data_IF_197538907544
#
_entry.id   IF_197538907544
#
_cell.length_a   1.000
_cell.length_b   1.000
_cell.length_c   1.000
_cell.angle_alpha   90.00
_cell.angle_beta   90.00
_cell.angle_gamma   90.00
#
_symmetry.space_group_name_H-M   'P 1'
#
loop_
_entity.id
_entity.type
_entity.pdbx_description
1 polymer ?
#
# COMPACT_ATOMS: atom_id res chain seq x y z
N UNK A 1 -0.55 0.00 8.77
CA UNK A 1 -1.73 -0.90 8.80
C UNK A 1 -2.60 0.20 8.53
N UNK A 2 -3.79 -0.30 8.10
CA UNK A 2 -5.28 0.40 7.75
C UNK A 2 -6.20 -1.26 7.59
N UNK A 3 -7.01 -1.14 8.47
CA UNK A 3 -7.84 -1.85 8.55
C UNK A 3 -9.36 -1.34 9.12
N UNK A 4 -9.37 -0.64 9.85
CA UNK A 4 -10.70 0.15 10.09
C UNK A 4 -11.00 0.67 9.17
N UNK A 5 -11.59 0.81 7.75
CA UNK A 5 -11.73 2.24 6.95
C UNK A 5 -13.27 1.97 7.57
N UNK A 6 -13.85 3.71 7.08
CA UNK A 6 -14.86 4.50 7.69
C UNK A 6 -16.04 4.21 6.21
N UNK A 7 -15.65 4.33 5.06
CA UNK A 7 -16.46 3.93 3.99
C UNK A 7 -16.32 3.01 3.03
N UNK A 8 -15.47 2.04 3.29
CA UNK A 8 -15.27 0.92 2.51
C UNK A 8 -14.95 -0.56 3.14
N UNK A 9 -15.15 -1.64 2.73
CA UNK A 9 -14.83 -2.58 3.83
C UNK A 9 -13.62 -2.49 4.70
N UNK A 10 -14.06 -3.50 5.79
CA UNK A 10 -13.37 -2.99 6.67
C UNK A 10 -12.19 -4.38 6.38
N UNK A 11 -11.02 -4.69 6.71
CA UNK A 11 -9.76 -5.66 6.65
C UNK A 11 -9.28 -6.26 8.44
N UNK A 12 -9.38 -7.53 8.08
CA UNK A 12 -8.85 -8.06 9.95
C UNK A 12 -7.85 -7.43 10.11
N UNK A 13 -6.43 -8.02 8.86
CA UNK A 13 -5.41 -8.59 8.93
C UNK A 13 -4.56 -7.46 9.62
N UNK A 14 -4.76 -6.23 8.94
CA UNK A 14 -3.47 -4.72 8.16
C UNK A 14 -2.89 -4.37 9.94
N UNK A 15 -3.29 -4.43 10.91
CA UNK A 15 -3.40 -3.71 11.94
C UNK A 15 -2.35 -4.69 12.81
N UNK A 16 -2.73 -5.66 12.37
CA UNK A 16 -2.09 -7.31 13.57
C UNK A 16 -0.73 -7.13 12.80
N UNK A 17 -0.47 -7.40 11.31
CA UNK A 17 0.52 -7.09 10.54
C UNK A 17 1.54 -6.10 10.90
N UNK A 18 1.01 -5.01 10.70
CA UNK A 18 1.80 -3.66 11.03
C UNK A 18 2.80 -3.79 12.49
N UNK A 19 1.98 -4.14 13.08
CA UNK A 19 2.36 -4.50 14.67
C UNK A 19 3.63 -5.68 14.82
N UNK A 20 2.85 -6.52 14.14
CA UNK A 20 3.95 -8.17 13.88
C UNK A 20 5.71 -7.49 13.60
N UNK A 21 5.01 -6.57 12.19
CA UNK A 21 6.60 -6.18 11.40
C UNK A 21 7.58 -5.11 12.32
N UNK A 22 6.75 -4.16 13.13
CA UNK A 22 7.12 -3.52 13.98
C UNK A 22 7.83 -3.67 15.26
N UNK A 23 7.32 -5.06 15.66
CA UNK A 23 8.00 -5.03 16.92
C UNK A 23 9.54 -6.06 16.09
N UNK A 24 9.30 -6.75 15.25
CA UNK A 24 10.58 -7.41 14.55
C UNK A 24 11.47 -6.56 13.69
N UNK A 25 11.13 -5.45 13.47
CA UNK A 25 12.39 -4.52 12.98
C UNK A 25 12.69 -3.87 14.44
N UNK A 26 12.50 -3.29 15.51
CA UNK A 26 12.74 -3.55 16.73
C UNK A 26 14.17 -4.26 16.99
N UNK A 27 13.09 -5.38 17.15
CA UNK A 27 14.01 -6.93 17.76
C UNK A 27 16.00 -7.00 16.70
N UNK A 28 15.45 -6.68 15.11
CA UNK A 28 16.43 -6.67 14.77
C UNK A 28 16.89 -5.10 14.51
N UNK A 29 17.40 -4.24 15.58
CA UNK A 29 18.15 -2.97 15.52
C UNK A 29 17.85 -2.29 14.57
N UNK A 30 16.60 -2.12 13.69
CA UNK A 30 15.93 -0.67 13.04
C UNK A 30 16.02 0.24 14.31
N UNK A 31 16.75 1.32 14.48
CA UNK A 31 17.02 2.19 15.34
C UNK A 31 15.72 3.39 15.25
N UNK A 32 14.80 3.57 13.66
CA UNK A 32 13.85 4.23 14.21
C UNK A 32 12.72 3.47 13.65
N UNK A 33 11.35 3.18 14.09
CA UNK A 33 10.50 2.08 13.90
C UNK A 33 9.02 3.64 14.22
N UNK A 34 8.05 4.10 13.22
CA UNK A 34 7.35 4.52 13.31
C UNK A 34 6.10 3.46 12.98
N UNK A 35 5.41 3.61 13.28
CA UNK A 35 4.15 2.64 13.51
C UNK A 35 2.63 3.33 13.02
N UNK A 36 2.31 3.77 12.24
CA UNK A 36 1.34 3.67 11.96
C UNK A 36 -0.54 2.89 11.61
N UNK A 37 -1.65 3.31 12.24
CA UNK A 37 -2.28 2.88 12.68
C UNK A 37 -3.49 3.33 12.15
N UNK A 38 -4.53 2.73 11.13
CA UNK A 38 -6.19 3.46 11.15
C UNK A 38 -5.78 4.99 10.99
N UNK A 39 -5.34 5.39 10.23
CA UNK A 39 -4.73 7.33 10.28
C UNK A 39 -5.44 7.08 9.41
N UNK A 40 -5.67 8.57 9.53
CA UNK A 40 -6.59 9.21 7.87
C UNK A 40 -5.78 9.55 6.83
N UNK A 41 -5.76 10.34 6.10
CA UNK A 41 -5.03 10.45 4.94
C UNK A 41 -4.00 11.49 5.30
N UNK A 42 -4.41 12.75 6.28
CA UNK A 42 -4.00 13.53 6.94
C UNK A 42 -2.97 13.12 7.74
N UNK A 43 -3.29 12.57 8.50
CA UNK A 43 -2.04 11.83 9.95
C UNK A 43 -1.24 11.47 9.12
N UNK A 44 -1.42 10.06 7.86
CA UNK A 44 -0.53 9.98 6.86
C UNK A 44 0.66 10.87 6.52
N UNK A 45 -0.19 11.55 6.00
CA UNK A 45 0.76 12.24 5.02
C UNK A 45 1.84 13.17 5.94
N UNK A 46 1.36 13.78 7.33
CA UNK A 46 1.95 14.29 8.32
C UNK A 46 3.25 13.27 8.79
N UNK A 47 2.68 11.90 9.18
CA UNK A 47 3.60 10.97 9.88
C UNK A 47 4.53 10.37 8.92
N UNK A 48 4.51 10.69 7.26
CA UNK A 48 5.43 10.32 6.34
C UNK A 48 6.12 11.40 6.30
N UNK A 49 5.61 12.86 6.15
CA UNK A 49 7.05 14.18 6.52
C UNK A 49 8.10 14.20 7.28
N UNK A 50 7.62 13.74 8.34
CA UNK A 50 8.40 13.71 9.54
C UNK A 50 9.12 11.86 9.26
N UNK A 51 8.67 10.92 8.82
CA UNK A 51 9.59 9.92 8.76
C UNK A 51 10.13 10.16 7.70
N UNK A 52 10.44 10.62 6.38
CA UNK A 52 11.11 11.37 5.23
C UNK A 52 12.25 12.20 6.07
N UNK A 53 11.97 13.15 6.59
CA UNK A 53 12.53 13.58 7.54
C UNK A 53 13.69 13.56 8.16
N UNK A 54 13.63 12.33 8.97
CA UNK A 54 14.13 11.45 9.91
C UNK A 54 15.25 10.59 9.16
N UNK A 55 14.83 10.20 7.44
CA UNK A 55 16.10 9.91 6.75
C UNK A 55 17.27 10.40 6.70
N UNK A 56 18.31 9.75 7.05
CA UNK A 56 20.08 10.27 6.93
C UNK A 56 20.07 9.37 5.22
N UNK A 57 21.13 10.13 4.58
CA UNK A 57 21.94 9.37 3.82
C UNK A 57 22.78 8.22 4.18
N UNK A 58 22.31 6.83 3.13
CA UNK A 58 23.11 5.71 3.35
C UNK A 58 21.95 4.75 4.52
N UNK A 59 21.29 5.52 4.88
CA UNK A 59 20.50 4.53 5.50
C UNK A 59 19.62 3.04 4.93
N UNK A 60 19.42 2.61 6.06
CA UNK A 60 18.33 1.29 5.18
C UNK A 60 17.15 1.66 5.33
N UNK A 61 16.71 1.94 4.57
CA UNK A 61 15.10 2.44 4.34
C UNK A 61 14.31 1.44 4.46
N UNK A 62 13.39 0.86 5.59
CA UNK A 62 11.97 -0.02 5.21
C UNK A 62 10.72 0.47 5.25
N UNK A 63 9.92 0.87 4.32
CA UNK A 63 8.68 1.10 3.95
C UNK A 63 7.39 -0.40 3.81
N UNK A 64 7.11 -0.01 4.71
CA UNK A 64 5.34 -1.30 4.81
C UNK A 64 4.09 -0.65 4.87
N UNK A 65 3.27 -0.96 4.21
CA UNK A 65 1.94 -0.81 4.01
C UNK A 65 1.52 -1.81 3.88
N UNK A 66 0.40 -2.31 4.52
CA UNK A 66 -1.51 -2.91 4.80
C UNK A 66 -2.41 -2.53 4.59
N UNK A 67 -3.28 -2.90 4.29
CA UNK A 67 -4.66 -2.44 3.77
C UNK A 67 -5.17 -2.56 2.45
N UNK A 68 -6.30 -1.68 2.07
CA UNK A 68 -6.70 -1.61 0.59
C UNK A 68 -5.93 -0.37 -0.57
N UNK A 69 -5.66 -1.02 -1.60
CA UNK A 69 -4.78 -0.12 -3.00
C UNK A 69 -5.35 -0.33 -3.63
N UNK A 70 -5.00 1.19 -4.32
CA UNK A 70 -6.02 0.79 -5.90
C UNK A 70 -4.83 1.35 -6.76
N UNK A 71 -4.59 0.95 -8.56
CA UNK A 71 -4.38 1.33 -9.11
C UNK A 71 -5.24 1.94 -10.27
N UNK A 72 -4.42 3.17 -10.66
CA UNK A 72 -5.52 4.11 -11.47
C UNK A 72 -4.24 4.93 -12.41
N UNK A 73 -4.29 5.05 -13.86
CA UNK A 73 -3.33 5.55 -14.20
C UNK A 73 -2.01 4.80 -14.44
N UNK A 74 -1.33 4.07 -14.19
CA UNK A 74 -0.09 3.23 -14.03
C UNK A 74 0.35 3.78 -12.88
N UNK A 75 -0.72 4.68 -11.56
CA UNK A 75 -0.42 4.52 -10.40
C UNK A 75 -0.51 4.00 -9.46
N UNK A 76 -0.34 4.06 -7.98
CA UNK A 76 -0.57 3.04 -7.34
C UNK A 76 -0.82 3.67 -6.02
N UNK A 77 -1.89 3.59 -5.32
CA UNK A 77 -2.73 4.56 -4.20
C UNK A 77 -3.49 4.12 -3.47
N UNK A 78 -2.56 4.30 -2.31
CA UNK A 78 -2.72 3.40 -0.86
C UNK A 78 -3.79 3.85 -0.22
N UNK A 79 -5.25 3.27 0.30
CA UNK A 79 -5.97 3.90 1.06
C UNK A 79 -6.25 4.49 2.36
N UNK A 80 -6.51 4.76 2.94
CA UNK A 80 -6.28 5.58 3.90
C UNK A 80 -7.76 5.06 4.64
N UNK A 81 -7.80 5.47 6.24
CA UNK A 81 -8.93 4.96 6.96
C UNK A 81 -10.17 5.77 6.55
N UNK A 82 -9.93 6.92 5.90
CA UNK A 82 -11.20 7.97 5.47
C UNK A 82 -11.35 7.94 4.25
N UNK A 83 -10.90 7.08 3.45
CA UNK A 83 -11.04 7.09 2.12
C UNK A 83 -12.59 6.85 1.77
N UNK A 84 -12.91 7.86 0.80
CA UNK A 84 -14.39 7.56 0.41
C UNK A 84 -15.08 6.87 -0.45
N UNK A 85 -16.06 6.38 -0.40
CA UNK A 85 -16.44 5.06 -1.20
C UNK A 85 -16.55 6.09 -3.09
N UNK A 86 -16.07 5.48 -3.99
CA UNK A 86 -16.00 5.60 -5.23
C UNK A 86 -17.00 5.08 -5.98
N UNK A 87 -17.85 4.40 -5.67
CA UNK A 87 -18.45 2.97 -6.27
C UNK A 87 -19.52 4.14 -7.64
N UNK A 88 -19.96 5.12 -7.16
CA UNK A 88 -20.99 5.55 -7.76
C UNK A 88 -19.96 6.85 -8.44
N UNK A 89 -19.09 6.84 -8.58
CA UNK A 89 -18.28 7.97 -8.76
C UNK A 89 -17.95 7.82 -10.48
N UNK A 90 -17.77 8.71 -11.24
CA UNK A 90 -17.65 8.57 -12.92
C UNK A 90 -15.96 8.86 -12.65
N UNK A 91 -14.99 9.08 -13.97
CA UNK A 91 -13.90 8.28 -14.49
C UNK A 91 -12.97 10.00 -13.79
N UNK A 92 -13.31 10.99 -14.24
CA UNK A 92 -13.11 12.33 -13.67
C UNK A 92 -13.20 12.52 -11.74
N UNK A 93 -14.12 12.11 -11.30
CA UNK A 93 -14.58 12.07 -9.94
C UNK A 93 -13.86 11.08 -9.02
N UNK A 94 -13.11 10.15 -9.56
CA UNK A 94 -12.16 8.93 -9.03
C UNK A 94 -11.15 9.64 -9.20
N UNK A 95 -10.60 9.99 -10.34
CA UNK A 95 -8.89 10.60 -10.10
C UNK A 95 -9.00 11.84 -9.29
N UNK A 96 -9.55 12.97 -9.14
CA UNK A 96 -10.05 14.08 -8.33
C UNK A 96 -10.35 13.35 -6.53
N UNK A 97 -10.84 12.37 -6.03
CA UNK A 97 -10.78 11.38 -4.96
C UNK A 97 -9.43 11.12 -4.89
N UNK A 98 -8.41 10.26 -5.79
CA UNK A 98 -7.63 9.63 -5.80
C UNK A 98 -6.21 10.67 -4.81
N UNK A 99 -6.28 11.75 -5.97
CA UNK A 99 -5.75 12.91 -5.66
C UNK A 99 -5.45 13.45 -4.29
N UNK A 100 -7.05 13.83 -4.38
CA UNK A 100 -7.20 14.38 -2.78
C UNK A 100 -7.08 13.37 -1.33
N UNK A 101 -7.43 12.35 -1.64
CA UNK A 101 -8.14 11.33 -0.36
C UNK A 101 -6.56 10.20 -0.24
N UNK A 102 -6.40 10.06 -1.20
CA UNK A 102 -5.34 8.71 -1.40
C UNK A 102 -3.82 9.37 -1.13
N UNK A 103 -2.90 7.81 -0.86
CA UNK A 103 -1.42 8.36 -0.91
C UNK A 103 -0.71 7.52 -2.12
N UNK A 104 -0.12 8.30 -2.27
CA UNK A 104 0.92 7.91 -4.34
C UNK A 104 1.79 7.07 -3.66
N UNK A 105 2.17 5.62 -4.01
CA UNK A 105 2.88 4.90 -3.65
C UNK A 105 4.44 5.39 -4.12
N UNK A 106 4.18 5.87 -5.43
CA UNK A 106 5.35 6.16 -6.37
C UNK A 106 6.08 7.52 -5.96
N UNK A 107 4.87 7.93 -5.19
CA UNK A 107 5.71 9.62 -4.76
C UNK A 107 6.07 9.23 -3.50
N UNK A 108 6.39 8.33 -2.91
CA UNK A 108 6.61 7.69 -1.56
C UNK A 108 8.25 7.50 -2.16
N UNK A 109 8.21 6.51 -2.75
CA UNK A 109 9.26 5.66 -3.41
C UNK A 109 10.18 6.89 -3.59
N UNK A 110 9.60 7.60 -4.40
CA UNK A 110 10.52 8.85 -4.71
C UNK A 110 10.88 9.82 -3.64
N UNK A 111 9.99 10.36 -2.95
CA UNK A 111 10.58 10.88 -2.12
C UNK A 111 11.47 10.37 -0.89
N UNK A 112 11.32 8.91 -0.76
CA UNK A 112 12.40 7.98 -0.04
C UNK A 112 13.71 8.14 -0.84
N UNK A 113 13.80 8.01 -2.24
CA UNK A 113 14.82 7.72 -2.98
C UNK A 113 15.61 8.99 -3.01
N UNK A 114 15.10 10.21 -2.88
CA UNK A 114 15.86 11.87 -2.86
C UNK A 114 16.67 12.14 -1.65
N UNK A 115 16.12 11.11 -0.65
CA UNK A 115 16.90 10.51 0.60
C UNK A 115 18.52 10.16 0.66
N UNK A 116 18.61 10.18 -1.05
CA UNK A 116 19.97 8.90 -1.13
C UNK A 116 19.95 8.14 -0.44
N UNK A 117 19.25 7.41 0.27
CA UNK A 117 19.63 5.69 1.52
C UNK A 117 20.65 4.53 0.69
N UNK A 118 20.99 4.21 1.20
CA UNK A 118 21.68 3.20 0.65
C UNK A 118 21.12 1.52 0.26
N UNK A 119 19.70 1.54 0.70
CA UNK A 119 18.93 0.45 0.16
C UNK A 119 17.22 0.90 0.83
N UNK A 120 16.69 0.61 -0.02
CA UNK A 120 14.97 0.84 -0.08
C UNK A 120 14.52 -0.63 -0.49
N UNK A 121 13.47 -1.13 1.15
CA UNK A 121 13.08 -2.07 1.00
C UNK A 121 11.40 -1.81 1.00
N UNK A 122 10.68 -1.90 -0.14
CA UNK A 122 9.16 -1.28 0.03
C UNK A 122 8.33 -2.16 -0.32
N UNK A 123 7.53 -2.51 0.65
CA UNK A 123 7.06 -3.70 0.99
C UNK A 123 5.34 -3.44 0.65
N UNK A 124 4.34 -3.73 -0.61
CA UNK A 124 3.07 -3.57 -0.04
C UNK A 124 2.35 -5.00 0.03
N UNK A 125 1.37 -4.57 1.11
CA UNK A 125 0.04 -6.00 1.55
C UNK A 125 -0.80 -6.03 0.96
N UNK A 126 -1.07 -4.81 0.43
CA UNK A 126 -2.68 -4.82 -0.83
C UNK A 126 -3.70 -5.42 -0.72
N UNK A 127 -4.79 -6.06 0.29
CA UNK A 127 -5.77 -6.87 -0.66
C UNK A 127 -6.69 -5.34 -1.98
N UNK A 128 -7.33 -6.13 -3.19
CA UNK A 128 -7.62 -5.96 -4.39
C UNK A 128 -9.26 -5.85 -4.27
N UNK A 129 -9.88 -6.41 -3.71
CA UNK A 129 -11.40 -6.94 -3.72
C UNK A 129 -12.46 -5.82 -4.00
N UNK A 130 -12.26 -4.76 -3.82
CA UNK A 130 -13.19 -3.25 -3.66
C UNK A 130 -13.80 -3.34 -5.29
N UNK A 131 -12.76 -2.83 -6.19
CA UNK A 131 -13.33 -2.08 -7.25
C UNK A 131 -13.91 -3.36 -8.67
N UNK A 132 -13.25 -4.42 -8.55
CA UNK A 132 -13.65 -5.27 -9.52
C UNK A 132 -15.34 -5.46 -9.77
N UNK A 133 -16.06 -4.76 -8.63
CA UNK A 133 -17.53 -4.87 -8.87
C UNK A 133 -18.56 -4.03 -9.84
N UNK A 134 -17.29 -2.89 -10.34
CA UNK A 134 -18.23 -2.25 -11.20
C UNK A 134 -17.73 -1.83 -12.57
N UNK A 135 -16.66 -2.91 -13.04
CA UNK A 135 -16.24 -3.10 -14.29
C UNK A 135 -17.23 -3.92 -14.87
N UNK A 136 -18.57 -3.61 -16.10
CA UNK A 136 -19.49 -4.38 -16.26
C UNK A 136 -18.88 -5.38 -17.54
N UNK A 137 -18.61 -6.58 -17.26
CA UNK A 137 -17.89 -7.31 -18.17
C UNK A 137 -18.66 -7.49 -19.42
N UNK A 138 -20.06 -7.01 -19.61
CA UNK A 138 -20.99 -7.45 -20.59
C UNK A 138 -20.69 -5.72 -21.55
N UNK A 139 -19.97 -4.75 -21.22
CA UNK A 139 -20.10 -3.82 -22.32
C UNK A 139 -18.63 -4.22 -23.40
N UNK A 140 -19.50 -4.26 -24.58
CA UNK A 140 -19.07 -4.92 -25.86
C UNK A 140 -18.50 -3.66 -26.18
N UNK A 141 -16.70 -2.94 -25.63
CA UNK A 141 -16.79 -1.55 -26.67
C UNK A 141 -15.27 -2.30 -26.41
N UNK A 142 -14.83 -2.63 -27.15
CA UNK A 142 -13.45 -3.44 -27.00
C UNK A 142 -12.26 -2.08 -27.56
N UNK A 143 -11.61 -1.82 -26.90
CA UNK A 143 -10.57 -1.27 -27.40
C UNK A 143 -9.38 -2.06 -26.99
N UNK A 144 -9.09 -2.99 -27.38
CA UNK A 144 -7.54 -4.03 -27.16
C UNK A 144 -6.13 -3.84 -26.94
N UNK A 145 -6.21 -2.27 -26.36
CA UNK A 145 -4.80 -1.66 -26.83
C UNK A 145 -4.53 -0.91 -24.95
N UNK A 146 -5.30 -1.13 -24.00
CA UNK A 146 -5.14 -1.00 -22.40
C UNK A 146 -5.25 -2.68 -21.95
N UNK A 147 -3.52 -2.53 -21.75
CA UNK A 147 -3.69 -3.38 -20.79
C UNK A 147 -3.77 -3.52 -19.62
N UNK A 148 -4.98 -3.80 -19.37
CA UNK A 148 -6.29 -3.83 -18.23
C UNK A 148 -5.03 -4.52 -16.89
N UNK A 149 -4.42 -3.94 -16.45
CA UNK A 149 -3.62 -4.31 -15.32
C UNK A 149 -4.62 -4.56 -14.01
N UNK A 150 -4.73 -5.52 -13.88
CA UNK A 150 -5.66 -5.91 -12.89
C UNK A 150 -4.25 -6.37 -11.43
N UNK A 151 -3.90 -5.39 -11.35
CA UNK A 151 -2.87 -5.32 -10.02
C UNK A 151 -2.63 -4.15 -9.52
N UNK A 152 -1.49 -3.84 -8.58
CA UNK A 152 -0.58 -2.12 -8.73
C UNK A 152 0.73 -2.50 -9.69
N UNK A 153 0.76 -1.50 -10.55
CA UNK A 153 1.80 -0.87 -10.86
C UNK A 153 2.90 -1.35 -10.81
N UNK A 154 3.62 -1.90 -11.80
CA UNK A 154 5.10 -2.32 -11.05
C UNK A 154 5.63 -0.82 -10.60
N UNK A 155 6.89 -0.73 -9.86
CA UNK A 155 7.58 0.30 -9.40
C UNK A 155 8.84 -0.26 -9.10
N UNK A 156 9.70 0.73 -9.79
CA UNK A 156 11.47 0.87 -9.35
C UNK A 156 11.95 1.79 -9.15
N UNK A 157 13.23 1.67 -8.57
CA UNK A 157 13.88 2.58 -8.71
C UNK A 157 15.25 2.25 -8.07
N UNK A 158 16.32 2.46 -8.65
CA UNK A 158 18.14 2.33 -8.42
C UNK A 158 18.21 2.31 -6.89
N UNK A 159 18.70 0.81 -6.13
CA UNK A 159 19.14 0.93 -4.87
C UNK A 159 17.41 0.16 -3.98
N UNK A 160 16.43 -0.10 -5.10
CA UNK A 160 15.17 -0.28 -4.16
C UNK A 160 14.61 -1.75 -4.56
N UNK A 161 14.88 -2.65 -3.58
CA UNK A 161 13.72 -3.84 -3.41
C UNK A 161 11.89 -3.85 -3.37
N UNK A 162 11.50 -3.71 -4.31
CA UNK A 162 9.51 -3.74 -4.32
C UNK A 162 9.66 -4.85 -4.28
N UNK A 163 8.90 -5.76 -3.44
CA UNK A 163 7.65 -6.41 -3.32
C UNK A 163 6.25 -5.96 -3.06
N UNK A 164 5.59 -6.81 -3.85
CA UNK A 164 4.05 -7.31 -3.43
C UNK A 164 3.60 -8.68 -2.86
N UNK A 165 2.52 -8.30 -1.75
CA UNK A 165 2.37 -9.54 -1.28
C UNK A 165 0.91 -10.36 -2.47
N UNK A 166 0.57 -9.91 -3.65
CA UNK A 166 0.54 -9.99 -4.43
C UNK A 166 0.85 -10.02 -5.64
N UNK A 167 1.15 -11.11 -6.61
CA UNK A 167 1.91 -10.32 -8.11
C UNK A 167 0.72 -9.47 -8.65
N UNK A 168 1.51 -8.71 -9.56
CA UNK A 168 0.54 -7.40 -10.67
C UNK A 168 -0.13 -8.59 -11.12
N UNK A 169 -1.64 -8.89 -11.54
CA UNK A 169 -2.62 -9.87 -11.91
C UNK A 169 -3.24 -10.40 -11.18
N UNK A 170 -2.97 -10.33 -9.72
CA UNK A 170 -3.90 -11.56 -8.98
C UNK A 170 -4.19 -11.13 -7.76
N UNK A 171 -5.34 -11.65 -7.18
CA UNK A 171 -5.89 -11.55 -6.00
C UNK A 171 -5.69 -12.54 -4.44
N UNK A 172 -5.21 -11.91 -3.31
CA UNK A 172 -5.29 -12.67 -2.42
C UNK A 172 -6.72 -12.45 -1.71
N UNK A 173 -7.03 -13.26 -0.90
CA UNK A 173 -8.76 -12.90 -0.30
C UNK A 173 -7.50 -12.88 1.38
N UNK A 174 -8.53 -12.24 1.95
CA UNK A 174 -8.05 -11.75 3.59
C UNK A 174 -8.10 -13.18 4.39
N UNK A 175 -7.64 -13.48 5.01
CA UNK A 175 -7.85 -14.83 6.05
C UNK A 175 -8.25 -14.65 7.48
N UNK A 176 -9.75 -14.03 7.73
CA UNK A 176 -10.06 -13.83 8.45
C UNK A 176 -10.08 -14.68 10.08
N UNK A 177 -9.44 -15.86 9.73
CA UNK A 177 -9.14 -16.63 10.78
C UNK A 177 -7.45 -16.79 11.18
N UNK A 178 -6.88 -16.05 10.62
CA UNK A 178 -5.33 -16.06 11.25
C UNK A 178 -5.17 -14.67 11.82
N UNK A 179 -3.98 -14.70 12.60
CA UNK A 179 -4.18 -13.36 13.25
C UNK A 179 -3.16 -12.49 11.95
N UNK A 180 -2.23 -12.44 11.64
CA UNK A 180 -1.28 -12.20 10.28
C UNK A 180 -2.01 -12.10 9.16
N UNK A 181 -1.79 -11.80 7.83
CA UNK A 181 -1.88 -11.67 6.71
C UNK A 181 -0.65 -13.31 6.01
N UNK A 182 -1.06 -13.79 4.94
CA UNK A 182 -0.03 -14.93 4.85
C UNK A 182 1.25 -14.04 3.84
N UNK A 183 1.03 -13.24 3.16
CA UNK A 183 2.25 -12.63 3.31
C UNK A 183 3.22 -12.16 4.65
N UNK A 184 2.62 -11.51 5.47
CA UNK A 184 3.00 -11.13 6.64
C UNK A 184 3.45 -12.29 7.57
N UNK A 185 2.49 -13.42 7.73
CA UNK A 185 3.19 -14.90 8.50
C UNK A 185 4.44 -15.07 7.77
N UNK A 186 4.49 -15.28 6.70
CA UNK A 186 5.83 -15.68 5.77
C UNK A 186 6.90 -14.92 5.69
N UNK A 187 7.23 -13.60 5.77
CA UNK A 187 7.89 -12.49 5.96
C UNK A 187 8.65 -12.85 7.00
N UNK A 188 7.98 -12.70 7.95
CA UNK A 188 8.48 -13.04 9.50
C UNK A 188 8.77 -14.01 9.98
N UNK A 189 8.53 -15.16 9.27
CA UNK A 189 9.69 -16.61 8.85
C UNK A 189 10.82 -16.29 8.78
N UNK A 190 11.11 -15.44 7.83
CA UNK A 190 12.78 -15.49 6.82
C UNK A 190 13.50 -14.83 7.37
N UNK A 191 12.67 -13.09 8.51
CA UNK A 191 13.46 -12.36 8.90
C UNK A 191 13.77 -12.71 9.97
N UNK A 192 13.33 -13.47 11.01
CA UNK A 192 13.48 -13.62 12.26
C UNK A 192 14.84 -14.32 12.76
#
# INVERSE_FOLDING_TARGET
GIGDYENVRKLKNPQNDAKALSSLLQRIRFTTVDQQLDKTCNQLKHAFVDFEASIQSNDIVLFYFAGHGIQWEDQNYLLPKDFPDMHAADATEKAALLKKNAINAQDILNKLSDREPYVIIFLLDCCRKYFLRNIDLNTRALNANESRSVGLSAMHKSGSLVAFACAPGTLVDDKPEEQNSLFMKHLLKHLA
#
